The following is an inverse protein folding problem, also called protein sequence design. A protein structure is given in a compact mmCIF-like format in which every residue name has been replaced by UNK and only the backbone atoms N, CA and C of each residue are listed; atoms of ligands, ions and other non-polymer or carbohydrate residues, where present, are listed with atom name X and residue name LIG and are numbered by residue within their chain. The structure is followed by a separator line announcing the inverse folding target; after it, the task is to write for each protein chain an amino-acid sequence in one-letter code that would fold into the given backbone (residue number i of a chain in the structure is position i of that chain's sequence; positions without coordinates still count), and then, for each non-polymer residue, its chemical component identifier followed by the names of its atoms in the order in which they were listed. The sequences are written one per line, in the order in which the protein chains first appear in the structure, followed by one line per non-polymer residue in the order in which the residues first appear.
data_IF_812735259880
#
_entry.id   IF_812735259880
#
_cell.length_a   1.000
_cell.length_b   1.000
_cell.length_c   1.000
_cell.angle_alpha   90.00
_cell.angle_beta   90.00
_cell.angle_gamma   90.00
#
_symmetry.space_group_name_H-M   'P 1'
#
loop_
_entity.id
_entity.type
_entity.pdbx_description
1 polymer ?
#
# COMPACT_ATOMS: atom_id res chain seq x y z
N UNK A 1 5.38 -12.34 -4.81
CA UNK A 1 6.31 -12.02 -3.27
C UNK A 1 6.87 -10.83 -2.98
N UNK A 2 7.64 -9.79 -3.97
CA UNK A 2 8.08 -8.47 -3.29
C UNK A 2 7.17 -7.79 -2.58
N UNK A 3 5.59 -7.83 -2.36
CA UNK A 3 4.92 -6.77 -1.69
C UNK A 3 4.47 -7.42 -0.43
N UNK A 4 4.54 -8.68 -0.61
CA UNK A 4 4.21 -9.05 0.87
C UNK A 4 5.49 -8.58 1.58
N UNK A 5 6.73 -9.00 1.51
CA UNK A 5 8.12 -8.36 2.01
C UNK A 5 8.18 -6.95 2.21
N UNK A 6 7.68 -6.12 1.37
CA UNK A 6 7.40 -4.45 1.63
C UNK A 6 6.40 -3.97 2.67
N UNK A 7 5.44 -5.05 2.65
CA UNK A 7 4.48 -4.68 3.34
C UNK A 7 4.84 -4.97 4.82
N UNK A 8 5.34 -6.27 4.78
CA UNK A 8 6.08 -6.56 6.09
C UNK A 8 7.06 -5.78 6.83
N UNK A 9 8.05 -5.16 6.00
CA UNK A 9 8.69 -4.45 6.09
C UNK A 9 8.69 -2.92 6.69
N UNK A 10 7.60 -2.32 5.88
CA UNK A 10 6.91 -1.32 6.49
C UNK A 10 6.43 -1.13 8.01
N UNK A 11 5.41 -2.36 8.06
CA UNK A 11 5.31 -3.00 9.34
C UNK A 11 6.26 -2.94 9.90
N UNK A 12 7.28 -3.19 9.97
CA UNK A 12 8.45 -3.02 10.87
C UNK A 12 8.55 -1.61 11.08
N UNK A 13 8.82 -1.01 10.38
CA UNK A 13 9.32 0.69 10.43
C UNK A 13 8.31 1.27 11.01
N UNK A 14 7.02 1.02 10.70
CA UNK A 14 5.65 1.72 11.58
C UNK A 14 5.61 0.82 13.27
N UNK A 15 6.08 0.53 13.40
CA UNK A 15 6.55 -0.18 14.64
C UNK A 15 7.80 0.72 15.59
N UNK A 16 9.15 1.39 15.08
CA UNK A 16 9.65 1.55 15.45
C UNK A 16 8.71 3.48 15.77
N UNK A 17 7.44 3.37 15.12
CA UNK A 17 7.42 5.24 15.21
C UNK A 17 7.28 5.51 16.86
N UNK A 18 7.77 7.07 17.38
CA UNK A 18 7.82 6.74 19.08
C UNK A 18 6.59 7.89 19.47
N UNK A 19 6.31 8.52 18.58
CA UNK A 19 4.96 9.38 18.41
C UNK A 19 3.58 8.75 18.67
N UNK A 20 3.17 9.49 20.41
CA UNK A 20 1.87 8.64 20.12
C UNK A 20 0.86 8.80 19.51
N UNK A 21 0.61 10.36 18.79
CA UNK A 21 -0.23 10.35 17.56
C UNK A 21 -0.15 9.25 17.01
N UNK A 22 1.43 9.31 16.04
CA UNK A 22 1.64 8.59 15.24
C UNK A 22 1.00 6.82 15.27
N UNK A 23 1.40 6.37 16.57
CA UNK A 23 0.79 5.12 16.76
C UNK A 23 -0.62 5.02 17.06
N UNK A 24 -1.48 6.11 17.32
CA UNK A 24 -3.11 6.07 17.03
C UNK A 24 -2.99 5.76 15.74
N UNK A 25 -3.01 6.32 14.75
CA UNK A 25 -2.94 6.84 13.02
C UNK A 25 -2.64 5.40 12.91
N UNK A 26 -1.55 4.45 13.14
CA UNK A 26 -0.74 3.36 12.49
C UNK A 26 -2.09 2.08 13.02
N UNK A 27 -2.26 2.63 14.55
CA UNK A 27 -3.63 1.37 14.72
C UNK A 27 -4.85 1.39 14.52
N UNK A 28 -5.10 2.70 13.86
CA UNK A 28 -6.63 3.14 13.16
C UNK A 28 -6.09 2.18 11.41
N UNK A 29 -5.17 2.41 10.73
CA UNK A 29 -5.03 1.73 9.38
C UNK A 29 -4.79 0.47 9.71
N UNK A 30 -4.04 0.05 10.64
CA UNK A 30 -4.26 -1.53 11.03
C UNK A 30 -5.73 -2.31 11.39
N UNK A 31 -6.46 -1.71 11.90
CA UNK A 31 -7.90 -2.31 12.38
C UNK A 31 -8.60 -2.40 11.35
N UNK A 32 -8.35 -0.80 10.91
CA UNK A 32 -9.77 -0.33 9.37
C UNK A 32 -9.30 -1.82 8.15
N UNK A 33 -8.05 -2.19 8.19
CA UNK A 33 -7.22 -3.12 7.06
C UNK A 33 -8.21 -4.49 7.86
N UNK A 34 -7.95 -5.01 8.69
CA UNK A 34 -8.19 -5.91 9.33
C UNK A 34 -9.74 -6.54 9.26
N UNK A 35 -10.47 -5.02 9.84
CA UNK A 35 -11.69 -5.33 9.78
C UNK A 35 -12.43 -5.65 8.32
N UNK A 36 -11.61 -5.06 7.25
CA UNK A 36 -11.97 -5.10 5.48
C UNK A 36 -11.48 -6.65 5.43
N UNK A 37 -10.15 -7.49 5.90
CA UNK A 37 -10.01 -8.37 5.34
C UNK A 37 -11.29 -9.38 5.80
N UNK A 38 -11.83 -9.51 7.05
CA UNK A 38 -12.53 -10.06 7.91
C UNK A 38 -14.18 -10.60 6.86
N UNK A 39 -14.53 -9.12 6.77
CA UNK A 39 -15.33 -8.81 6.16
C UNK A 39 -15.95 -9.59 4.67
N UNK A 40 -14.48 -9.65 3.90
CA UNK A 40 -14.05 -9.79 2.80
C UNK A 40 -14.20 -11.38 2.78
N UNK A 41 -13.09 -11.70 3.83
CA UNK A 41 -13.07 -13.16 4.01
C UNK A 41 -14.73 -13.62 4.41
N UNK A 42 -15.89 -13.38 5.27
CA UNK A 42 -16.91 -13.81 5.66
C UNK A 42 -17.63 -13.84 3.91
N UNK A 43 -17.74 -12.29 3.48
CA UNK A 43 -18.65 -12.61 2.17
C UNK A 43 -18.67 -13.48 1.07
N UNK A 44 -17.18 -13.90 1.21
CA UNK A 44 -16.42 -14.57 0.25
C UNK A 44 -16.89 -16.42 0.86
N UNK A 45 -16.80 -16.18 1.27
CA UNK A 45 -17.20 -17.52 2.30
C UNK A 45 -18.82 -17.93 1.92
N UNK A 46 -19.78 -16.75 2.64
CA UNK A 46 -20.76 -16.77 2.52
C UNK A 46 -21.65 -16.70 0.94
N UNK A 47 -21.20 -15.80 0.34
CA UNK A 47 -21.58 -15.62 -1.08
C UNK A 47 -20.32 -16.71 -2.51
N UNK A 48 -19.74 -17.25 -2.14
CA UNK A 48 -18.96 -18.24 -2.53
C UNK A 48 -19.97 -19.06 -3.71
N UNK A 49 -21.16 -19.71 -3.74
CA UNK A 49 -21.27 -20.70 -4.31
C UNK A 49 -22.34 -19.95 -5.01
N UNK A 50 -23.10 -18.81 -5.03
CA UNK A 50 -23.78 -17.85 -6.24
C UNK A 50 -22.76 -16.68 -6.98
N UNK A 51 -21.55 -16.34 -6.21
CA UNK A 51 -21.09 -15.83 -7.36
C UNK A 51 -20.48 -16.57 -8.12
N UNK A 52 -20.64 -17.97 -8.11
CA UNK A 52 -19.83 -19.10 -8.83
C UNK A 52 -21.08 -18.93 -10.07
N UNK A 53 -21.86 -19.58 -9.51
CA UNK A 53 -23.53 -19.90 -10.30
C UNK A 53 -23.56 -18.53 -11.13
N UNK A 54 -23.65 -17.22 -10.83
CA UNK A 54 -23.64 -16.06 -11.38
C UNK A 54 -22.62 -16.37 -12.51
N UNK A 55 -21.69 -16.21 -11.73
CA UNK A 55 -20.48 -15.97 -13.21
C UNK A 55 -20.46 -17.29 -14.39
N UNK A 56 -20.95 -18.72 -13.97
CA UNK A 56 -21.06 -19.22 -14.84
C UNK A 56 -22.68 -18.86 -15.65
N UNK A 57 -23.05 -18.77 -15.52
CA UNK A 57 -24.40 -18.02 -16.70
C UNK A 57 -23.94 -17.07 -17.23
N UNK A 58 -23.42 -16.26 -16.55
CA UNK A 58 -22.65 -15.08 -16.92
C UNK A 58 -21.31 -15.40 -18.45
N UNK A 59 -20.94 -16.55 -18.13
CA UNK A 59 -20.28 -17.62 -19.20
C UNK A 59 -20.80 -17.84 -20.52
N UNK A 60 -21.56 -18.76 -20.08
CA UNK A 60 -22.54 -19.26 -21.19
C UNK A 60 -23.49 -18.28 -21.92
N UNK A 61 -23.78 -16.79 -21.49
CA UNK A 61 -24.06 -15.95 -22.19
C UNK A 61 -23.68 -15.76 -22.83
N UNK A 62 -21.69 -15.26 -22.45
CA UNK A 62 -21.02 -14.68 -23.33
C UNK A 62 -20.77 -15.63 -24.53
N UNK A 63 -20.93 -16.97 -24.33
CA UNK A 63 -20.61 -17.91 -25.35
C UNK A 63 -21.78 -17.98 -26.53
N UNK A 64 -23.06 -18.03 -25.58
CA UNK A 64 -24.01 -18.23 -26.39
C UNK A 64 -24.67 -16.63 -27.42
N UNK A 65 -23.68 -15.66 -27.44
CA UNK A 65 -23.97 -14.94 -27.81
C UNK A 65 -23.29 -15.19 -29.31
N UNK A 66 -24.18 -14.91 -30.33
CA UNK A 66 -23.54 -15.58 -31.48
C UNK A 66 -22.56 -14.14 -32.25
N UNK A 67 -21.62 -14.94 -32.55
CA UNK A 67 -20.67 -13.90 -33.47
C UNK A 67 -21.37 -14.16 -34.91
N UNK A 68 -20.85 -12.66 -35.44
CA UNK A 68 -21.33 -13.13 -36.91
C UNK A 68 -20.13 -13.72 -37.81
N UNK A 69 -19.07 -14.07 -37.31
CA UNK A 69 -17.70 -14.38 -37.85
C UNK A 69 -17.64 -15.90 -38.35
N UNK A 70 -18.15 -15.66 -39.62
CA UNK A 70 -17.64 -17.11 -40.42
C UNK A 70 -16.62 -18.46 -39.78
N UNK A 71 -16.77 -18.78 -39.43
CA UNK A 71 -15.90 -19.64 -39.09
C UNK A 71 -15.84 -21.13 -39.30
N UNK A 72 -14.95 -21.69 -40.40
CA UNK A 72 -15.16 -22.76 -41.33
C UNK A 72 -15.92 -24.15 -40.13
N UNK A 73 -16.06 -24.99 -40.70
CA UNK A 73 -17.05 -25.85 -39.89
C UNK A 73 -16.36 -26.93 -39.36
N UNK A 74 -15.11 -27.41 -39.44
CA UNK A 74 -14.11 -28.15 -38.88
C UNK A 74 -13.38 -27.46 -37.36
N UNK A 75 -13.32 -26.05 -37.26
CA UNK A 75 -12.75 -25.14 -36.16
C UNK A 75 -13.57 -25.44 -34.82
N UNK A 76 -14.80 -26.25 -35.34
CA UNK A 76 -15.80 -26.15 -34.23
C UNK A 76 -15.59 -27.02 -32.78
N UNK A 77 -14.70 -26.62 -32.16
CA UNK A 77 -14.67 -27.24 -30.70
C UNK A 77 -16.04 -27.36 -30.21
N UNK A 78 -16.39 -28.37 -29.40
CA UNK A 78 -17.28 -28.46 -28.24
C UNK A 78 -17.28 -27.02 -27.24
N UNK A 79 -18.30 -25.78 -27.83
CA UNK A 79 -18.16 -24.57 -26.90
C UNK A 79 -18.29 -24.60 -25.40
N UNK A 80 -19.27 -25.76 -25.03
CA UNK A 80 -20.08 -26.29 -24.35
C UNK A 80 -19.65 -27.30 -23.38
N UNK A 81 -17.96 -27.07 -23.09
CA UNK A 81 -17.94 -28.60 -21.79
C UNK A 81 -18.38 -27.66 -20.67
N UNK A 82 -19.42 -28.15 -19.79
CA UNK A 82 -20.01 -27.59 -18.62
C UNK A 82 -19.12 -27.59 -17.54
N UNK A 83 -17.73 -28.72 -17.35
CA UNK A 83 -17.22 -29.53 -17.04
C UNK A 83 -16.06 -27.77 -16.53
N UNK A 84 -15.53 -27.83 -18.00
CA UNK A 84 -14.43 -26.59 -18.04
C UNK A 84 -14.82 -25.21 -18.10
N UNK A 85 -16.40 -24.89 -17.80
CA UNK A 85 -16.94 -23.67 -17.50
C UNK A 85 -17.41 -23.10 -16.38
N UNK A 86 -17.62 -24.76 -15.16
CA UNK A 86 -17.53 -24.62 -13.51
C UNK A 86 -16.20 -24.22 -13.28
N UNK A 87 -15.36 -24.97 -13.54
CA UNK A 87 -13.97 -24.62 -13.23
C UNK A 87 -13.05 -22.95 -13.79
N UNK A 88 -13.82 -22.73 -14.78
CA UNK A 88 -13.17 -21.40 -15.10
C UNK A 88 -14.55 -20.11 -14.07
N UNK A 89 -15.61 -20.49 -14.01
CA UNK A 89 -15.99 -19.54 -13.18
C UNK A 89 -15.53 -19.51 -11.79
N UNK A 90 -14.94 -20.88 -11.06
CA UNK A 90 -14.45 -20.99 -10.03
C UNK A 90 -12.93 -19.90 -9.88
N UNK A 91 -12.43 -20.24 -11.08
CA UNK A 91 -11.14 -19.66 -10.85
C UNK A 91 -11.48 -18.01 -11.10
N UNK A 92 -12.58 -17.06 -11.71
CA UNK A 92 -12.70 -16.05 -11.41
C UNK A 92 -12.94 -15.32 -10.51
N UNK A 93 -14.01 -16.06 -9.83
CA UNK A 93 -14.22 -15.89 -8.35
C UNK A 93 -13.43 -15.87 -7.48
N UNK A 94 -12.14 -16.51 -7.49
CA UNK A 94 -11.08 -16.85 -6.59
C UNK A 94 -10.13 -15.16 -6.77
N UNK A 95 -10.54 -15.51 -8.19
CA UNK A 95 -9.02 -14.06 -9.24
C UNK A 95 -9.74 -13.17 -8.48
N UNK A 96 -10.51 -12.60 -8.69
CA UNK A 96 -11.63 -11.77 -8.42
C UNK A 96 -11.61 -11.28 -6.35
N UNK A 97 -11.61 -12.23 -5.37
CA UNK A 97 -10.92 -12.40 -4.55
C UNK A 97 -10.09 -11.45 -3.63
N UNK A 98 -8.85 -12.77 -4.57
CA UNK A 98 -7.74 -12.31 -4.10
C UNK A 98 -6.96 -10.93 -4.78
N UNK A 99 -7.87 -10.30 -5.61
CA UNK A 99 -7.15 -8.94 -6.12
C UNK A 99 -8.20 -8.09 -5.59
N UNK A 100 -9.14 -8.05 -4.73
CA UNK A 100 -10.05 -7.39 -3.52
C UNK A 100 -8.95 -7.41 -2.28
N UNK A 101 -8.37 -8.50 -1.23
CA UNK A 101 -7.64 -8.46 -0.78
C UNK A 101 -6.46 -8.13 -0.87
N UNK A 102 -5.51 -7.83 -2.41
CA UNK A 102 -4.41 -6.94 -2.80
C UNK A 102 -4.18 -5.70 -2.45
N UNK A 103 -5.89 -5.62 -3.48
CA UNK A 103 -6.51 -4.08 -3.18
C UNK A 103 -6.31 -3.43 -1.84
N UNK A 104 -6.61 -4.33 -0.63
CA UNK A 104 -6.64 -3.82 0.87
C UNK A 104 -4.85 -3.45 1.20
N UNK A 105 -4.35 -4.63 0.91
CA UNK A 105 -2.56 -4.57 1.48
C UNK A 105 -2.10 -3.49 0.20
N UNK A 106 -1.95 -2.85 -0.48
CA UNK A 106 -1.68 -2.07 -1.43
C UNK A 106 -2.46 -0.67 -0.93
N UNK A 107 -3.01 -0.66 0.09
CA UNK A 107 -4.10 0.39 0.65
C UNK A 107 -3.27 0.37 2.07
N UNK A 108 -3.23 -0.27 2.53
CA UNK A 108 -2.22 -0.31 3.90
C UNK A 108 -0.91 0.12 3.60
N UNK A 109 -0.09 -0.44 2.94
CA UNK A 109 1.07 -0.19 2.25
C UNK A 109 1.36 1.00 1.88
N UNK A 110 0.39 2.01 1.07
CA UNK A 110 0.02 2.92 0.50
C UNK A 110 0.32 4.19 2.14
N UNK A 111 -0.65 3.76 2.85
CA UNK A 111 -0.64 4.32 4.22
C UNK A 111 0.12 4.49 5.02
N UNK A 112 0.69 3.21 5.54
CA UNK A 112 1.75 3.13 6.25
C UNK A 112 3.46 3.81 5.68
N UNK A 113 3.44 3.66 4.20
CA UNK A 113 4.64 4.41 3.61
C UNK A 113 4.38 5.75 3.79
N UNK A 114 3.37 6.38 3.61
CA UNK A 114 3.33 7.92 4.31
C UNK A 114 3.18 7.96 5.17
N UNK A 115 3.35 7.12 6.45
CA UNK A 115 3.33 7.81 7.73
C UNK A 115 4.90 7.86 8.40
N UNK A 116 4.98 6.68 7.71
CA UNK A 116 6.82 6.35 7.66
C UNK A 116 7.24 7.75 7.48
N UNK A 117 7.41 7.52 6.24
CA UNK A 117 7.80 9.04 5.60
C UNK A 117 7.54 10.30 6.27
N UNK A 118 6.42 10.88 6.63
CA UNK A 118 6.06 12.15 7.81
C UNK A 118 7.07 12.09 8.47
N UNK A 119 7.00 10.99 10.04
CA UNK A 119 7.69 10.87 10.89
C UNK A 119 8.91 11.17 10.69
N UNK A 120 9.60 10.38 9.49
CA UNK A 120 11.09 10.73 9.30
C UNK A 120 11.48 12.17 8.84
N UNK A 121 10.71 12.84 7.96
CA UNK A 121 10.59 14.24 7.99
C UNK A 121 10.63 15.49 9.51
N UNK A 122 9.45 15.00 10.04
CA UNK A 122 9.05 15.30 11.22
C UNK A 122 10.42 15.49 12.42
N UNK A 123 11.13 14.10 12.01
CA UNK A 123 12.55 13.74 13.20
C UNK A 123 13.78 14.57 12.43
N UNK A 124 13.57 14.63 11.14
CA UNK A 124 14.66 15.95 10.63
C UNK A 124 14.83 17.01 10.82
N UNK A 125 13.23 17.47 10.58
CA UNK A 125 13.09 19.11 10.94
C UNK A 125 13.34 18.84 12.97
N UNK A 126 13.19 18.14 13.72
CA UNK A 126 13.17 18.43 15.16
C UNK A 126 15.28 18.28 15.27
N UNK A 127 15.86 17.65 14.30
CA UNK A 127 17.46 17.39 14.19
C UNK A 127 17.94 18.94 13.95
N UNK A 128 17.19 19.59 13.57
CA UNK A 128 17.80 20.74 12.64
C UNK A 128 17.32 22.15 13.15
N UNK A 129 15.88 22.07 13.85
CA UNK A 129 16.20 23.26 14.70
C UNK A 129 16.59 23.15 16.12
N UNK A 130 17.21 21.82 16.82
CA UNK A 130 17.99 21.77 18.04
C UNK A 130 19.46 22.45 17.76
N UNK A 131 19.95 22.26 16.51
CA UNK A 131 21.17 22.67 16.08
C UNK A 131 20.96 23.97 15.41
N UNK A 132 20.46 24.65 14.98
CA UNK A 132 19.99 25.93 14.76
C UNK A 132 19.67 26.79 16.47
N UNK A 133 19.19 25.89 17.40
CA UNK A 133 19.16 26.53 18.42
C UNK A 133 20.25 26.47 19.39
N UNK A 134 20.97 25.14 19.06
CA UNK A 134 22.65 25.21 20.00
C UNK A 134 23.31 26.44 19.11
N UNK A 135 23.31 26.41 17.62
CA UNK A 135 24.37 27.40 17.06
C UNK A 135 23.90 28.77 17.73
N UNK A 136 22.86 29.10 17.84
CA UNK A 136 22.54 30.31 18.33
C UNK A 136 23.01 30.65 19.65
N UNK A 137 22.43 29.39 20.64
CA UNK A 137 22.87 30.22 22.12
C UNK A 137 24.39 29.77 22.29
N UNK A 138 25.21 29.40 21.25
CA UNK A 138 26.99 29.22 21.35
C UNK A 138 27.35 30.44 21.21
N UNK A 139 27.25 31.24 21.77
CA UNK A 139 27.68 32.94 21.46
C UNK A 139 29.28 32.99 21.96
N UNK A 140 29.60 32.07 21.70
CA UNK A 140 31.45 31.93 21.31
C UNK A 140 32.14 31.43 20.30
N UNK A 141 30.92 31.49 19.23
CA UNK A 141 31.72 31.11 17.93
C UNK A 141 31.21 32.40 16.95
N UNK A 142 31.30 33.84 17.80
CA UNK A 142 31.07 35.02 17.15
C UNK A 142 32.14 35.32 16.32
N UNK A 143 32.49 36.11 14.92
CA UNK A 143 33.56 36.07 14.59
C UNK A 143 34.21 37.39 14.77
N UNK A 144 33.96 37.96 16.15
CA UNK A 144 34.55 39.12 16.78
C UNK A 144 35.94 39.29 17.31
N UNK A 145 37.18 38.06 16.80
CA UNK A 145 38.09 37.87 17.58
C UNK A 145 39.15 38.55 16.45
N UNK A 146 38.66 39.58 15.32
CA UNK A 146 39.26 39.75 14.30
C UNK A 146 39.31 41.47 14.59
N UNK A 147 39.61 42.13 15.52
CA UNK A 147 39.91 43.63 15.75
C UNK A 147 41.08 43.89 16.77
N UNK A 148 42.04 43.26 16.57
CA UNK A 148 43.32 43.37 16.89
C UNK A 148 44.55 44.04 15.44
N UNK A 149 43.70 45.69 15.89
CA UNK A 149 44.51 46.40 14.91
C UNK A 149 45.59 46.87 15.42
N UNK A 150 46.40 46.18 14.71
CA UNK A 150 47.93 46.60 15.19
C UNK A 150 48.75 47.46 14.32
N UNK A 151 48.97 49.11 14.86
CA UNK A 151 49.32 50.55 14.36
C UNK A 151 50.26 50.54 15.38
N UNK A 152 51.02 51.01 14.85
CA UNK A 152 52.48 51.52 15.96
C UNK A 152 52.58 52.93 16.45
N UNK A 153 53.83 52.87 17.78
CA UNK A 153 54.27 53.72 18.34
C UNK A 153 55.03 54.75 17.54
N UNK A 154 54.46 55.82 17.48
CA UNK A 154 55.17 57.12 17.06
C UNK A 154 56.75 57.59 18.28
N UNK A 155 57.88 57.94 17.82
CA UNK A 155 58.25 58.66 18.49
C UNK A 155 58.15 59.74 18.23
#
# INVERSE_FOLDING_TARGET
MRRVFELASLRKDARALKSPRQWGERQAIQSRCDRARAREKDLYASRYLSRVEQTRRRLIDEAAQKSFDLKPAWAEHDRFDAAATLRQAQREVREAHHQRIARIDDFESQKLRELVQRSMRENNWRGKAREEFGRVTDRRSGIERRGRRNRPRQR
#
